data_IF_836994045003
#
_entry.id   IF_836994045003
#
_cell.length_a   1.000
_cell.length_b   1.000
_cell.length_c   1.000
_cell.angle_alpha   90.00
_cell.angle_beta   90.00
_cell.angle_gamma   90.00
#
_symmetry.space_group_name_H-M   'P 1'
#
loop_
_entity.id
_entity.type
_entity.pdbx_description
1 polymer ?
#
# COMPACT_ATOMS: atom_id res chain seq x y z
N UNK A 1 -13.77 -1.54 -23.81
CA UNK A 1 -12.51 -0.77 -24.17
C UNK A 1 -11.57 -1.85 -24.76
N UNK A 2 -10.91 -1.52 -25.75
CA UNK A 2 -10.21 -2.53 -26.60
C UNK A 2 -9.27 -3.31 -25.70
N UNK A 3 -9.38 -4.65 -26.09
CA UNK A 3 -8.50 -5.35 -25.35
C UNK A 3 -6.60 -5.20 -25.28
N UNK A 4 -6.15 -4.39 -26.58
CA UNK A 4 -4.73 -3.61 -26.19
C UNK A 4 -4.80 -2.76 -25.33
N UNK A 5 -5.38 -1.89 -24.94
CA UNK A 5 -6.07 -0.99 -24.03
C UNK A 5 -5.79 -1.25 -22.89
N UNK A 6 -6.92 -2.69 -22.72
CA UNK A 6 -6.94 -3.41 -20.79
C UNK A 6 -5.34 -4.16 -20.91
N UNK A 7 -4.49 -4.87 -21.74
CA UNK A 7 -3.56 -5.10 -22.04
C UNK A 7 -1.97 -4.06 -21.51
N UNK A 8 -2.75 -2.87 -22.52
CA UNK A 8 -1.20 -1.61 -21.77
C UNK A 8 -1.41 -1.78 -19.96
N UNK A 9 -2.99 -1.12 -19.66
CA UNK A 9 -3.09 -0.92 -18.25
C UNK A 9 -3.04 -1.94 -17.60
N UNK A 10 -2.53 -3.30 -17.91
CA UNK A 10 -2.54 -4.48 -16.95
C UNK A 10 -0.83 -4.60 -16.68
N UNK A 11 -0.25 -4.24 -17.58
CA UNK A 11 1.16 -3.96 -17.95
C UNK A 11 1.89 -2.66 -16.92
N UNK A 12 1.18 -1.83 -17.01
CA UNK A 12 1.39 -0.65 -16.76
C UNK A 12 1.23 -0.40 -15.23
N UNK A 13 -0.12 -1.40 -14.42
CA UNK A 13 -0.26 -1.98 -13.22
C UNK A 13 0.75 -2.33 -12.51
N UNK A 14 1.12 -3.50 -13.14
CA UNK A 14 1.78 -4.40 -12.23
C UNK A 14 3.71 -3.69 -12.79
N UNK A 15 4.14 -3.00 -13.67
CA UNK A 15 5.06 -2.21 -13.25
C UNK A 15 5.03 -1.13 -12.30
N UNK A 16 4.13 -0.55 -12.09
CA UNK A 16 4.13 0.65 -11.12
C UNK A 16 3.71 -0.12 -9.54
N UNK A 17 3.27 -1.04 -9.54
CA UNK A 17 2.91 -1.94 -8.50
C UNK A 17 3.91 -2.17 -7.74
N UNK A 18 5.37 -2.95 -8.84
CA UNK A 18 6.35 -3.50 -8.29
C UNK A 18 7.27 -2.66 -8.06
N UNK A 19 7.62 -1.39 -8.97
CA UNK A 19 8.36 -0.42 -8.71
C UNK A 19 8.08 0.27 -6.73
N UNK A 20 6.89 0.22 -6.75
CA UNK A 20 6.36 1.06 -5.77
C UNK A 20 7.05 -0.44 -4.39
N UNK A 21 6.43 -1.43 -4.52
CA UNK A 21 7.09 -1.88 -3.69
C UNK A 21 8.24 -2.36 -3.46
N UNK A 22 8.77 -2.43 -4.61
CA UNK A 22 10.61 -2.48 -4.42
C UNK A 22 11.05 -1.50 -3.60
N UNK A 23 10.50 0.00 -3.94
CA UNK A 23 11.15 1.35 -3.17
C UNK A 23 10.19 0.85 -1.21
N UNK A 24 9.49 0.57 -1.48
CA UNK A 24 8.93 0.21 -0.03
C UNK A 24 9.57 -0.18 0.62
N UNK A 25 9.97 -1.63 0.35
CA UNK A 25 10.82 -2.88 0.72
C UNK A 25 12.08 -2.44 1.03
N UNK A 26 12.88 -1.60 -0.15
CA UNK A 26 14.11 -1.20 -0.09
C UNK A 26 14.52 -0.07 1.45
N UNK A 27 13.32 0.73 1.19
CA UNK A 27 13.37 1.69 2.26
C UNK A 27 12.93 0.90 3.49
N UNK A 28 12.14 0.11 3.76
CA UNK A 28 11.58 -0.69 4.98
C UNK A 28 12.98 -1.67 5.58
N UNK A 29 13.02 -2.26 4.94
CA UNK A 29 14.31 -3.45 4.82
C UNK A 29 15.67 -2.95 5.34
N UNK A 30 16.09 -1.55 4.06
CA UNK A 30 17.52 -0.96 4.34
C UNK A 30 17.61 0.27 4.62
N UNK A 31 16.93 1.23 4.34
CA UNK A 31 17.44 2.54 4.41
C UNK A 31 16.77 3.19 6.04
N UNK A 32 15.84 2.41 6.56
CA UNK A 32 15.47 2.86 7.98
C UNK A 32 16.01 2.12 9.01
N UNK A 33 16.68 0.70 8.79
CA UNK A 33 17.54 0.14 9.87
C UNK A 33 18.84 1.31 9.99
N UNK A 34 19.41 1.96 8.39
CA UNK A 34 20.16 2.22 8.59
C UNK A 34 20.02 3.76 9.36
N UNK A 35 19.41 4.47 9.10
CA UNK A 35 18.78 5.49 9.95
C UNK A 35 18.85 5.98 11.51
N UNK A 36 18.44 4.32 11.78
CA UNK A 36 18.31 4.66 13.25
C UNK A 36 19.34 4.09 13.86
N UNK A 37 20.31 3.25 12.81
CA UNK A 37 22.15 3.52 13.57
C UNK A 37 22.68 4.42 13.56
N UNK A 38 22.95 5.40 12.06
CA UNK A 38 23.65 5.97 11.79
C UNK A 38 23.28 7.78 12.76
N UNK A 39 22.08 7.50 12.30
CA UNK A 39 21.79 9.35 12.74
C UNK A 39 22.08 9.54 14.07
N UNK A 40 22.51 11.06 14.40
CA UNK A 40 23.14 11.11 16.19
C UNK A 40 21.57 11.11 17.08
N UNK A 41 20.08 11.21 16.64
CA UNK A 41 19.06 10.68 17.42
C UNK A 41 18.45 9.69 16.69
N UNK A 42 17.29 9.26 17.78
CA UNK A 42 16.30 8.65 16.67
C UNK A 42 15.15 9.18 16.48
N UNK A 43 14.63 10.67 17.12
CA UNK A 43 13.76 11.32 16.88
C UNK A 43 14.54 11.72 15.59
N UNK A 44 15.78 11.99 15.19
CA UNK A 44 15.80 12.74 13.60
C UNK A 44 15.70 11.83 13.23
N UNK A 45 16.36 10.24 13.55
CA UNK A 45 15.60 9.23 12.04
C UNK A 45 14.49 9.00 12.15
N UNK A 46 13.69 9.31 13.05
CA UNK A 46 11.99 8.82 13.13
C UNK A 46 11.13 9.94 11.95
N UNK A 47 11.90 11.76 12.39
CA UNK A 47 10.90 12.37 11.54
C UNK A 47 11.69 11.79 10.07
N UNK A 48 12.80 11.89 9.79
CA UNK A 48 13.39 11.42 7.94
C UNK A 48 12.34 10.12 7.80
N UNK A 49 12.21 9.22 8.18
CA UNK A 49 11.53 7.89 8.79
C UNK A 49 10.20 8.46 7.98
N UNK A 50 9.52 9.28 8.69
CA UNK A 50 8.22 9.58 8.73
C UNK A 50 8.06 10.12 7.41
N UNK A 51 8.99 11.59 6.96
CA UNK A 51 8.87 12.00 5.28
C UNK A 51 9.25 11.25 4.45
N UNK A 52 9.59 10.27 4.40
CA UNK A 52 9.69 9.46 3.43
C UNK A 52 8.65 8.14 3.30
N UNK A 53 8.28 7.50 4.51
CA UNK A 53 6.90 7.21 4.43
C UNK A 53 5.86 7.95 4.01
N UNK A 54 5.90 9.18 4.32
CA UNK A 54 4.32 9.97 3.75
C UNK A 54 4.19 10.21 2.30
N UNK A 55 5.96 10.64 1.63
CA UNK A 55 6.12 10.17 0.13
C UNK A 55 5.36 8.99 -0.43
N UNK A 56 6.02 7.86 0.42
CA UNK A 56 5.77 6.48 -0.43
C UNK A 56 3.97 6.36 -0.09
N UNK A 57 3.57 6.37 0.63
CA UNK A 57 1.86 6.87 0.84
C UNK A 57 1.22 7.36 -0.50
N UNK A 58 1.59 8.95 -0.23
CA UNK A 58 0.89 9.30 -1.66
C UNK A 58 1.48 8.32 -3.03
N UNK A 59 2.38 8.02 -3.45
CA UNK A 59 3.05 7.19 -4.03
C UNK A 59 1.95 5.84 -4.30
N UNK A 60 1.65 5.46 -3.02
CA UNK A 60 0.80 4.20 -2.98
C UNK A 60 -0.43 4.44 -3.24
N UNK A 61 -1.18 5.56 -3.37
CA UNK A 61 -2.60 6.12 -3.44
C UNK A 61 -2.49 6.41 -5.42
N UNK A 62 -1.87 7.00 -5.78
CA UNK A 62 -1.34 6.94 -7.40
C UNK A 62 -1.32 5.58 -7.98
N UNK A 63 -0.34 4.92 -7.81
CA UNK A 63 -0.66 3.41 -7.85
C UNK A 63 -1.53 2.37 -7.90
N UNK A 64 -2.51 2.09 -6.80
CA UNK A 64 -3.18 1.91 -6.47
C UNK A 64 -4.58 2.17 -7.75
N UNK A 65 -4.64 3.91 -7.57
CA UNK A 65 -5.57 3.94 -8.25
C UNK A 65 -5.48 3.75 -9.40
N UNK A 66 -4.32 3.53 -10.17
CA UNK A 66 -3.74 3.57 -11.42
C UNK A 66 -4.30 2.13 -11.62
N UNK A 67 -3.65 1.02 -10.77
CA UNK A 67 -4.36 -0.57 -10.77
C UNK A 67 -5.60 -0.47 -10.85
N UNK A 68 -6.75 0.42 -9.81
CA UNK A 68 -7.64 0.56 -10.17
C UNK A 68 -8.70 0.40 -11.73
N UNK A 69 -7.92 1.51 -12.21
CA UNK A 69 -8.41 1.46 -13.67
C UNK A 69 -8.47 0.05 -14.42
N UNK A 70 -7.93 -0.56 -14.78
CA UNK A 70 -7.88 -2.38 -15.12
C UNK A 70 -8.87 -2.53 -14.62
N UNK A 71 -9.41 -2.38 -13.46
CA UNK A 71 -10.85 -3.14 -12.96
C UNK A 71 -11.76 -2.22 -13.88
N UNK A 72 -11.79 -0.88 -13.59
CA UNK A 72 -12.81 -0.23 -13.80
C UNK A 72 -13.33 -0.48 -15.51
N UNK A 73 -11.90 -0.82 -16.02
CA UNK A 73 -11.96 -0.97 -18.19
C UNK A 73 -12.84 -2.27 -17.83
N UNK A 74 -12.81 -3.14 -16.81
CA UNK A 74 -13.37 -4.74 -16.91
C UNK A 74 -14.84 -4.80 -16.67
N UNK A 75 -15.15 -4.04 -15.05
CA UNK A 75 -16.26 -3.71 -15.52
C UNK A 75 -17.55 -2.89 -16.03
N UNK A 76 -16.87 -1.72 -16.35
CA UNK A 76 -17.65 -1.21 -18.15
C UNK A 76 -17.71 -2.19 -19.47
N UNK A 77 -16.66 -3.43 -18.99
CA UNK A 77 -16.84 -4.63 -20.17
C UNK A 77 -18.05 -5.26 -19.65
N UNK A 78 -18.88 -5.51 -18.28
CA UNK A 78 -19.86 -6.14 -18.47
C UNK A 78 -19.12 -7.73 -18.14
N UNK A 79 -17.72 -8.21 -17.68
CA UNK A 79 -17.19 -9.42 -17.51
C UNK A 79 -17.55 -9.73 -16.62
N UNK A 80 -18.66 -11.32 -16.86
CA UNK A 80 -19.56 -11.55 -15.99
C UNK A 80 -18.79 -12.82 -15.22
N UNK A 81 -18.57 -13.10 -14.39
CA UNK A 81 -18.20 -14.02 -13.08
C UNK A 81 -18.79 -14.83 -12.22
N UNK A 82 -18.38 -16.11 -11.79
CA UNK A 82 -18.99 -16.34 -10.71
C UNK A 82 -18.74 -15.60 -9.18
N UNK A 83 -19.51 -15.96 -7.80
CA UNK A 83 -19.44 -15.32 -6.91
C UNK A 83 -18.24 -15.38 -6.35
N UNK A 84 -17.34 -16.46 -6.54
CA UNK A 84 -15.41 -16.09 -6.37
C UNK A 84 -15.10 -16.44 -7.67
N UNK A 85 -14.78 -15.70 -8.32
CA UNK A 85 -13.72 -15.49 -9.26
C UNK A 85 -12.60 -14.56 -9.21
N UNK A 86 -11.29 -14.95 -9.89
CA UNK A 86 -9.93 -14.45 -9.82
C UNK A 86 -10.28 -12.85 -10.51
N UNK A 87 -11.23 -11.92 -11.15
CA UNK A 87 -11.51 -10.58 -10.88
C UNK A 87 -11.79 -9.85 -9.51
N UNK A 88 -12.82 -11.01 -8.92
CA UNK A 88 -13.51 -10.39 -7.79
C UNK A 88 -12.12 -10.50 -6.49
N UNK A 89 -11.95 -11.39 -6.50
CA UNK A 89 -10.60 -11.65 -5.70
C UNK A 89 -9.65 -10.60 -5.76
N UNK A 90 -9.41 -10.11 -6.95
CA UNK A 90 -8.42 -9.23 -7.33
C UNK A 90 -8.78 -7.67 -6.88
N UNK A 91 -10.28 -7.64 -6.97
CA UNK A 91 -11.31 -6.49 -6.61
C UNK A 91 -10.55 -6.22 -5.32
N UNK A 92 -11.07 -7.11 -4.42
CA UNK A 92 -11.16 -7.04 -3.00
C UNK A 92 -10.00 -6.87 -2.39
N UNK A 93 -8.69 -7.84 -2.83
CA UNK A 93 -7.41 -7.47 -2.41
C UNK A 93 -7.16 -5.28 -2.92
N UNK A 94 -7.73 -4.96 -4.36
CA UNK A 94 -7.15 -3.52 -4.11
C UNK A 94 -7.68 -2.91 -3.38
N UNK A 95 -9.23 -3.09 -2.83
CA UNK A 95 -10.09 -2.57 -1.81
C UNK A 95 -9.63 -2.31 -0.66
N UNK A 96 -9.24 -3.51 -0.61
CA UNK A 96 -8.67 -3.41 1.31
C UNK A 96 -7.23 -3.14 0.80
N UNK A 97 -6.27 -3.02 -0.15
CA UNK A 97 -5.15 -2.47 0.00
C UNK A 97 -5.28 -0.52 -0.12
N UNK A 98 -6.36 -0.24 -1.03
CA UNK A 98 -7.07 1.14 -1.02
C UNK A 98 -7.76 1.51 0.82
N UNK A 99 -8.15 0.79 1.03
CA UNK A 99 -8.64 1.00 2.18
C UNK A 99 -7.45 1.31 3.79
N UNK A 100 -6.18 0.22 3.29
CA UNK A 100 -5.09 0.64 4.43
C UNK A 100 -4.63 1.73 4.10
N UNK A 101 -4.10 2.55 2.66
CA UNK A 101 -3.78 3.39 2.83
C UNK A 101 -4.45 4.92 3.24
N UNK A 102 -6.33 4.67 3.03
CA UNK A 102 -6.70 5.39 3.86
C UNK A 102 -6.37 5.45 5.33
N UNK A 103 -6.38 4.31 6.16
CA UNK A 103 -5.89 3.68 7.21
C UNK A 103 -4.76 4.88 7.95
N UNK A 104 -3.94 4.72 6.61
CA UNK A 104 -2.12 4.95 7.25
C UNK A 104 -2.17 6.63 6.90
N UNK A 105 -2.35 6.91 5.68
CA UNK A 105 -2.55 8.51 5.87
C UNK A 105 -3.48 9.37 6.49
N UNK A 106 -4.79 8.84 7.02
CA UNK A 106 -5.68 10.20 7.92
C UNK A 106 -5.89 9.17 8.61
N UNK A 107 -5.47 7.94 9.96
CA UNK A 107 -5.49 7.58 10.57
C UNK A 107 -4.07 7.36 11.53
N UNK A 108 -3.55 7.02 11.60
CA UNK A 108 -2.39 6.23 11.67
C UNK A 108 -1.43 7.29 11.84
N UNK A 109 -0.98 7.97 10.62
CA UNK A 109 0.30 9.33 10.84
C UNK A 109 -0.46 10.11 11.92
N UNK A 110 -1.88 10.73 11.37
CA UNK A 110 -2.05 11.94 12.14
C UNK A 110 -1.80 11.69 14.05
N UNK A 111 -2.20 10.58 13.62
CA UNK A 111 -2.27 10.27 15.72
C UNK A 111 -0.43 9.76 15.71
N UNK A 112 0.07 9.18 15.24
CA UNK A 112 1.59 9.56 16.03
C UNK A 112 1.73 11.00 15.83
N UNK A 113 1.70 11.55 14.77
CA UNK A 113 2.04 13.08 15.10
C UNK A 113 1.51 13.91 15.99
N UNK A 114 0.16 13.51 16.52
CA UNK A 114 -0.51 13.97 17.42
C UNK A 114 0.40 13.43 18.86
N UNK A 115 0.50 12.37 18.91
CA UNK A 115 1.41 11.58 20.18
C UNK A 115 2.49 12.65 20.20
N UNK A 116 3.44 12.71 19.17
CA UNK A 116 4.89 13.89 19.25
C UNK A 116 4.58 14.76 19.67
N UNK A 117 3.91 15.29 19.47
CA UNK A 117 3.45 16.76 19.08
C UNK A 117 3.48 16.97 21.07
N UNK A 118 2.87 16.36 22.15
CA UNK A 118 2.63 16.62 23.33
C UNK A 118 3.63 16.10 24.13
N UNK A 119 5.09 15.40 23.47
CA UNK A 119 5.75 15.16 24.11
C UNK A 119 6.97 16.20 23.88
N UNK A 120 7.27 17.60 24.73
CA UNK A 120 8.85 18.02 24.35
C UNK A 120 9.90 17.57 24.66
N UNK A 121 10.51 16.32 24.65
CA UNK A 121 11.39 15.55 24.51
C UNK A 121 11.65 14.38 23.92
N UNK A 122 12.78 13.59 23.86
CA UNK A 122 12.76 12.77 23.24
C UNK A 122 11.78 11.71 23.76
N UNK A 123 11.37 10.76 23.24
CA UNK A 123 10.40 9.69 23.65
C UNK A 123 10.71 8.97 24.31
N UNK A 124 12.08 8.53 24.13
CA UNK A 124 13.19 7.28 24.85
C UNK A 124 13.23 8.29 26.46
N UNK A 125 12.99 9.45 26.79
CA UNK A 125 13.03 10.26 28.14
C UNK A 125 12.19 9.37 28.93
N UNK A 126 11.00 9.52 28.37
CA UNK A 126 9.89 8.86 29.18
C UNK A 126 9.91 7.25 29.38
N UNK A 127 9.59 7.30 30.71
CA UNK A 127 9.30 5.48 31.51
C UNK A 127 8.47 4.80 30.28
N UNK A 128 9.41 3.85 30.38
CA UNK A 128 8.94 2.70 29.51
C UNK A 128 7.05 2.25 29.67
N UNK A 129 6.65 3.00 30.62
CA UNK A 129 5.07 2.52 30.95
C UNK A 129 4.69 3.54 30.94
N UNK A 130 5.15 4.98 30.58
CA UNK A 130 4.40 6.16 30.02
C UNK A 130 3.63 5.72 29.30
N UNK A 131 2.26 6.35 29.40
CA UNK A 131 1.12 6.16 28.73
C UNK A 131 1.22 7.03 26.93
N UNK A 132 1.64 7.69 27.11
CA UNK A 132 2.28 8.24 25.78
C UNK A 132 2.92 7.32 24.71
N UNK A 133 4.28 6.82 25.71
CA UNK A 133 5.22 5.98 24.81
C UNK A 133 4.63 4.72 24.93
N UNK A 134 4.30 4.02 25.08
CA UNK A 134 3.10 3.07 25.00
C UNK A 134 2.14 2.97 23.77
N UNK A 135 1.67 4.54 23.77
CA UNK A 135 0.74 5.11 22.40
C UNK A 135 1.35 5.17 21.62
N UNK A 136 2.43 5.54 21.09
CA UNK A 136 3.20 6.00 20.27
C UNK A 136 3.63 4.67 19.95
N UNK A 137 4.39 4.00 20.58
CA UNK A 137 5.08 2.13 20.12
C UNK A 137 3.81 1.61 19.32
N UNK A 138 2.47 1.63 20.35
CA UNK A 138 1.72 0.74 19.64
C UNK A 138 0.90 1.24 18.27
N UNK A 139 1.03 2.49 18.28
CA UNK A 139 0.75 3.52 16.81
C UNK A 139 1.41 3.43 16.13
N UNK A 140 2.69 3.15 15.93
CA UNK A 140 3.78 2.90 15.10
C UNK A 140 4.03 1.28 14.59
N UNK A 141 3.91 0.41 15.43
CA UNK A 141 3.88 -1.24 15.44
C UNK A 141 2.60 -1.46 14.65
N UNK A 142 1.40 -0.58 14.54
CA UNK A 142 0.22 -0.73 13.30
C UNK A 142 0.79 -0.17 11.84
N UNK A 143 1.20 0.98 12.17
CA UNK A 143 2.09 1.99 11.02
C UNK A 143 2.89 0.70 10.22
N UNK A 144 4.10 0.11 10.99
CA UNK A 144 4.34 -1.10 10.42
C UNK A 144 4.33 -2.44 9.67
N UNK A 145 2.80 -2.76 10.19
CA UNK A 145 2.38 -3.62 9.99
C UNK A 145 1.50 -3.53 8.88
N UNK A 146 1.08 -1.98 8.68
CA UNK A 146 0.05 -1.81 7.56
C UNK A 146 0.86 -1.60 6.42
N UNK A 147 1.71 -1.02 6.40
CA UNK A 147 3.01 -0.62 5.44
C UNK A 147 3.64 -2.07 4.75
N UNK A 148 4.04 -2.80 5.43
CA UNK A 148 4.74 -4.48 4.97
C UNK A 148 3.40 -5.07 4.54
N UNK A 149 1.60 -5.05 5.01
CA UNK A 149 0.82 -5.78 3.76
C UNK A 149 0.50 -5.02 3.08
N UNK A 150 0.30 -3.71 2.83
CA UNK A 150 0.48 -3.10 1.23
C UNK A 150 1.41 -3.58 0.40
N UNK A 151 2.77 -3.76 1.13
CA UNK A 151 3.88 -4.47 0.12
C UNK A 151 3.34 -5.61 -0.65
N UNK A 152 3.08 -6.83 0.36
CA UNK A 152 2.51 -7.62 0.03
C UNK A 152 1.23 -8.40 -0.77
N UNK A 153 0.27 -6.88 -0.42
CA UNK A 153 -0.89 -6.75 -1.67
C UNK A 153 -0.41 -6.24 -3.39
N UNK A 154 0.69 -5.15 -3.06
CA UNK A 154 0.98 -4.50 -4.53
C UNK A 154 1.79 -5.82 -5.01
N UNK A 155 2.33 -6.73 -4.52
CA UNK A 155 3.15 -7.78 -4.92
C UNK A 155 2.13 -8.89 -5.64
N UNK A 156 1.06 -8.98 -5.19
CA UNK A 156 0.38 -10.06 -4.98
C UNK A 156 -0.38 -9.74 -6.35
N UNK A 157 -0.76 -8.25 -6.26
CA UNK A 157 -1.83 -7.97 -7.25
C UNK A 157 -1.11 -7.98 -8.65
N UNK A 158 0.35 -7.89 -9.07
CA UNK A 158 1.01 -7.05 -9.65
C UNK A 158 1.29 -8.55 -10.20
N UNK A 159 1.43 -9.76 -9.29
CA UNK A 159 1.69 -10.94 -9.95
C UNK A 159 0.22 -11.46 -10.54
N UNK A 160 -1.19 -11.47 -10.78
CA UNK A 160 -1.89 -11.46 -10.75
C UNK A 160 -2.83 -10.73 -11.75
N UNK A 161 -2.20 -9.34 -12.17
CA UNK A 161 -3.11 -9.10 -13.32
C UNK A 161 -3.10 -9.48 -14.30
N UNK A 162 -1.98 -10.22 -14.95
CA UNK A 162 -1.89 -11.20 -16.09
C UNK A 162 -3.27 -12.03 -16.66
N UNK A 163 -3.39 -12.35 -15.34
CA UNK A 163 -4.60 -13.64 -15.23
C UNK A 163 -6.44 -13.26 -15.30
N UNK A 164 -6.20 -11.80 -15.46
CA UNK A 164 -7.55 -11.33 -15.39
C UNK A 164 -7.73 -11.39 -16.49
N UNK A 165 -9.74 -11.82 -16.62
CA UNK A 165 -10.26 -11.89 -17.64
C UNK A 165 -10.68 -10.91 -18.43
N UNK A 166 -10.34 -11.24 -20.08
CA UNK A 166 -10.22 -9.91 -20.95
C UNK A 166 -11.35 -9.33 -21.44
N UNK A 167 -12.54 -10.91 -21.83
CA UNK A 167 -13.73 -10.75 -22.34
C UNK A 167 -14.86 -11.88 -21.64
N UNK A 168 -15.86 -12.16 -21.56
CA UNK A 168 -16.76 -13.21 -21.84
C UNK A 168 -16.47 -14.71 -22.97
N UNK A 169 -15.31 -15.24 -22.58
CA UNK A 169 -14.98 -16.44 -23.38
C UNK A 169 -15.94 -17.30 -24.11
N UNK A 170 -17.03 -17.32 -23.30
CA UNK A 170 -18.39 -17.90 -23.73
C UNK A 170 -19.53 -17.90 -24.58
N UNK A 171 -19.34 -16.74 -25.77
CA UNK A 171 -20.01 -16.68 -26.72
C UNK A 171 -19.11 -16.97 -27.91
N UNK A 172 -18.50 -18.04 -28.08
CA UNK A 172 -18.60 -18.76 -29.34
C UNK A 172 -19.47 -19.11 -30.18
N UNK A 173 -20.21 -18.61 -31.01
CA UNK A 173 -21.65 -19.89 -31.66
C UNK A 173 -21.36 -20.62 -31.92
N UNK A 174 -21.80 -22.09 -31.50
CA UNK A 174 -21.72 -23.54 -32.09
C UNK A 174 -22.20 -23.05 -33.50
N UNK A 175 -21.13 -23.14 -34.54
CA UNK A 175 -21.63 -23.41 -35.82
C UNK A 175 -22.49 -24.70 -35.86
#
# INVERSE_FOLDING_TARGET
MSPRTLHRLDQTAQILLLLWAGAALGFGVFSAPVFFRELPSRDLAGRIAGLIIGRLDWAAWAVFAVAGLSWAGRWMAEVKEDVIGPLRLWSSALMVALLMCLASSFLITPKIQAIRARIDAPIESLAPDHADRVACNKAHGLSRNLFFLRILLAVGLAATVGLLPLKNEDQAPLA
#
